data_IF_590249790944
#
_entry.id   IF_590249790944
#
_cell.length_a   1.000
_cell.length_b   1.000
_cell.length_c   1.000
_cell.angle_alpha   90.00
_cell.angle_beta   90.00
_cell.angle_gamma   90.00
#
_symmetry.space_group_name_H-M   'P 1'
#
loop_
_entity.id
_entity.type
_entity.pdbx_description
1 polymer ?
#
# COMPACT_ATOMS: atom_id res chain seq x y z
N UNK A 1 14.67 4.40 -34.04
CA UNK A 1 14.09 4.35 -32.66
C UNK A 1 14.68 5.60 -32.21
N UNK A 2 13.93 6.65 -31.22
CA UNK A 2 14.32 7.57 -30.68
C UNK A 2 15.02 7.00 -29.27
N UNK A 3 16.78 7.48 -29.07
CA UNK A 3 16.80 7.06 -27.64
C UNK A 3 16.22 7.87 -26.39
N UNK A 4 15.56 7.32 -25.49
CA UNK A 4 15.48 7.84 -24.08
C UNK A 4 16.52 8.96 -23.48
N UNK A 5 15.49 10.23 -23.18
CA UNK A 5 16.80 10.95 -22.72
C UNK A 5 16.91 10.70 -21.27
N UNK A 6 16.30 10.05 -20.51
CA UNK A 6 16.43 9.40 -19.52
C UNK A 6 16.31 8.18 -19.05
N UNK A 7 17.50 7.48 -17.81
CA UNK A 7 17.52 5.90 -17.37
C UNK A 7 15.90 5.84 -16.70
N UNK A 8 15.73 6.53 -15.86
CA UNK A 8 14.27 6.72 -15.15
C UNK A 8 13.13 7.45 -15.85
N UNK A 9 12.06 7.04 -16.08
CA UNK A 9 11.39 7.69 -16.68
C UNK A 9 10.49 8.91 -15.98
N UNK A 10 10.06 9.72 -16.06
CA UNK A 10 9.81 10.95 -15.69
C UNK A 10 8.28 10.03 -14.37
N UNK A 11 8.41 11.01 -13.24
CA UNK A 11 7.48 10.35 -12.59
C UNK A 11 7.35 9.04 -11.55
N UNK A 12 8.57 8.50 -12.39
CA UNK A 12 9.49 7.07 -11.97
C UNK A 12 10.07 7.30 -10.61
N UNK A 13 10.07 6.49 -9.36
CA UNK A 13 11.31 6.23 -8.81
C UNK A 13 12.43 5.16 -9.06
N UNK A 14 13.54 5.51 -8.53
CA UNK A 14 14.52 3.74 -8.65
C UNK A 14 13.75 2.89 -8.29
N UNK A 15 12.51 2.34 -7.55
CA UNK A 15 12.06 1.64 -6.39
C UNK A 15 10.67 2.02 -7.04
N UNK A 16 10.04 1.13 -8.31
CA UNK A 16 8.55 1.15 -8.31
C UNK A 16 7.91 0.00 -8.04
N UNK A 17 6.58 0.21 -7.11
CA UNK A 17 6.13 -1.52 -6.88
C UNK A 17 5.17 -1.72 -7.99
N UNK A 18 5.13 -2.82 -8.57
CA UNK A 18 4.58 -3.53 -9.11
C UNK A 18 3.85 -4.89 -8.58
N UNK A 19 2.41 -4.82 -8.40
CA UNK A 19 1.44 -5.56 -8.15
C UNK A 19 0.59 -6.64 -9.34
N UNK A 20 1.33 -7.51 -9.46
CA UNK A 20 0.28 -8.89 -10.00
C UNK A 20 -0.95 -9.42 -9.24
N UNK A 21 -1.80 -8.79 -10.00
CA UNK A 21 -3.40 -9.26 -9.90
C UNK A 21 -4.17 -10.01 -10.34
N UNK A 22 -5.07 -11.12 -9.82
CA UNK A 22 -5.71 -11.91 -10.16
C UNK A 22 -6.84 -11.29 -11.43
N UNK A 23 -7.29 -10.06 -10.81
CA UNK A 23 -8.10 -9.10 -11.68
C UNK A 23 -7.71 -7.24 -11.71
N UNK A 24 -6.86 -7.20 -12.07
CA UNK A 24 -6.16 -6.02 -12.34
C UNK A 24 -7.34 -4.83 -12.53
N UNK A 25 -8.10 -5.32 -13.30
CA UNK A 25 -9.47 -3.97 -13.52
C UNK A 25 -10.26 -3.99 -12.62
N UNK A 26 -10.63 -4.69 -11.98
CA UNK A 26 -11.56 -4.70 -10.90
C UNK A 26 -10.20 -4.19 -9.29
N UNK A 27 -9.13 -4.30 -9.39
CA UNK A 27 -8.55 -4.02 -8.24
C UNK A 27 -8.41 -2.00 -8.80
N UNK A 28 -7.96 -1.95 -9.83
CA UNK A 28 -7.42 -0.38 -10.12
C UNK A 28 -9.08 0.07 -9.62
N UNK A 29 -9.81 0.30 -10.03
CA UNK A 29 -11.20 0.94 -9.68
C UNK A 29 -11.33 0.81 -8.20
N UNK A 30 -10.97 0.05 -7.18
CA UNK A 30 -10.88 -0.42 -5.92
C UNK A 30 -9.95 0.97 -5.28
N UNK A 31 -8.55 0.85 -6.13
CA UNK A 31 -7.62 2.06 -5.44
C UNK A 31 -8.10 3.08 -6.19
N UNK A 32 -8.77 3.16 -7.00
CA UNK A 32 -9.80 4.80 -7.15
C UNK A 32 -11.04 5.08 -6.36
N UNK A 33 -11.66 4.19 -5.98
CA UNK A 33 -12.35 4.21 -4.63
C UNK A 33 -12.16 4.29 -3.50
N UNK A 34 -10.92 3.35 -2.87
CA UNK A 34 -10.25 3.01 -1.40
C UNK A 34 -9.21 4.37 -1.13
N UNK A 35 -8.56 4.63 -2.26
CA UNK A 35 -7.02 5.75 -2.16
C UNK A 35 -6.77 6.71 -3.30
N UNK A 36 -8.61 7.24 -4.04
CA UNK A 36 -8.33 7.90 -4.53
C UNK A 36 -7.45 8.33 -5.79
N UNK A 37 -6.72 6.83 -5.98
CA UNK A 37 -6.12 6.72 -7.25
C UNK A 37 -6.23 6.96 -8.47
N UNK A 38 -5.55 7.85 -9.56
CA UNK A 38 -5.70 7.98 -10.76
C UNK A 38 -5.09 6.89 -11.65
N UNK A 39 -6.07 6.31 -12.46
CA UNK A 39 -5.23 5.58 -13.79
C UNK A 39 -4.58 6.47 -14.67
N UNK A 40 -3.40 6.26 -15.25
CA UNK A 40 -1.98 6.98 -16.10
C UNK A 40 -2.02 6.15 -17.52
N UNK A 41 -2.00 5.17 -17.05
CA UNK A 41 -2.27 4.14 -18.58
C UNK A 41 -3.14 2.19 -18.44
N UNK A 42 -3.39 1.82 -19.25
CA UNK A 42 -3.84 0.72 -19.03
C UNK A 42 -3.56 0.18 -20.91
N UNK A 43 -2.82 -0.93 -20.88
CA UNK A 43 -2.94 -1.85 -22.23
C UNK A 43 -3.23 -3.62 -21.98
N UNK A 44 -4.00 -3.40 -23.11
CA UNK A 44 -4.91 -4.94 -22.76
C UNK A 44 -3.75 -5.95 -24.31
N UNK A 45 -3.76 -6.97 -23.48
CA UNK A 45 -3.32 -8.02 -24.38
C UNK A 45 -4.52 -8.60 -25.12
N UNK A 46 -4.25 -9.68 -26.38
CA UNK A 46 -4.77 -10.18 -27.17
C UNK A 46 -5.91 -10.87 -26.48
N UNK A 47 -6.17 -11.66 -25.16
CA UNK A 47 -6.96 -11.95 -24.41
C UNK A 47 -7.88 -11.07 -23.57
N UNK A 48 -7.53 -9.36 -23.95
CA UNK A 48 -8.24 -8.91 -23.24
C UNK A 48 -7.99 -8.25 -21.80
N UNK A 49 -6.92 -9.30 -21.36
CA UNK A 49 -6.53 -8.91 -19.55
C UNK A 49 -5.16 -7.94 -20.19
N UNK A 50 -5.29 -7.09 -18.84
CA UNK A 50 -4.66 -5.81 -18.60
C UNK A 50 -2.70 -5.85 -18.13
N UNK A 51 -1.94 -6.79 -19.53
CA UNK A 51 -0.74 -6.68 -19.95
C UNK A 51 0.34 -5.86 -18.79
N UNK A 52 -0.02 -4.12 -18.87
CA UNK A 52 0.28 -3.53 -18.33
C UNK A 52 -0.28 -1.91 -17.76
N UNK A 53 -0.39 -1.53 -16.72
CA UNK A 53 -1.25 -0.29 -15.90
C UNK A 53 0.13 0.17 -15.15
N UNK A 54 -0.62 1.63 -15.12
CA UNK A 54 0.01 2.54 -14.04
C UNK A 54 -1.04 3.00 -13.45
N UNK A 55 -1.13 3.01 -12.19
CA UNK A 55 -1.88 3.79 -11.19
C UNK A 55 -1.24 5.21 -10.67
N UNK A 56 -1.80 5.55 -10.17
CA UNK A 56 -0.62 6.90 -9.27
C UNK A 56 -1.72 7.60 -8.48
N UNK A 57 -0.65 7.42 -6.85
CA UNK A 57 -1.09 7.65 -5.54
C UNK A 57 -0.68 8.44 -4.97
N UNK A 58 -1.14 9.75 -4.67
CA UNK A 58 -0.58 10.82 -4.40
C UNK A 58 0.76 11.47 -5.38
N UNK A 59 1.95 11.56 -5.22
CA UNK A 59 2.75 11.24 -5.91
C UNK A 59 3.49 10.40 -6.82
N UNK A 60 3.52 9.25 -6.08
CA UNK A 60 3.59 7.59 -6.44
C UNK A 60 3.10 6.92 -6.97
N UNK A 61 3.88 6.42 -8.49
CA UNK A 61 3.33 5.37 -9.36
C UNK A 61 3.50 4.18 -9.15
N UNK A 62 2.40 3.04 -9.16
CA UNK A 62 2.69 1.60 -9.42
C UNK A 62 2.11 1.11 -10.61
N UNK A 63 2.98 0.28 -11.06
CA UNK A 63 2.80 -0.36 -12.10
C UNK A 63 2.15 -2.25 -11.51
N UNK A 64 0.63 -2.34 -12.81
CA UNK A 64 -0.08 -3.36 -11.86
C UNK A 64 -0.17 -4.19 -13.46
N UNK A 65 -0.79 -5.34 -13.52
CA UNK A 65 -1.47 -6.63 -14.52
C UNK A 65 -2.03 -7.38 -13.80
N UNK A 66 -3.14 -7.98 -15.05
CA UNK A 66 -3.41 -9.28 -14.36
C UNK A 66 -2.05 -10.29 -14.50
N UNK A 67 -2.48 -11.49 -13.58
CA UNK A 67 -0.97 -12.79 -13.60
C UNK A 67 -0.73 -13.36 -14.75
N UNK A 68 -0.18 -13.62 -15.16
CA UNK A 68 0.45 -14.25 -16.00
C UNK A 68 0.74 -15.26 -16.27
N UNK A 69 1.11 -16.65 -17.60
CA UNK A 69 1.31 -17.87 -16.77
C UNK A 69 2.22 -18.17 -16.12
N UNK A 70 1.97 -18.54 -14.66
CA UNK A 70 3.11 -19.45 -14.28
C UNK A 70 3.11 -18.06 -12.58
N UNK A 71 2.35 -16.94 -12.88
CA UNK A 71 2.72 -16.32 -11.50
C UNK A 71 1.86 -16.27 -10.78
N UNK A 72 1.50 -16.07 -9.84
CA UNK A 72 0.98 -15.78 -8.60
C UNK A 72 0.57 -15.14 -8.21
N UNK A 73 -0.87 -14.68 -7.65
CA UNK A 73 -0.83 -13.42 -6.67
C UNK A 73 -0.59 -13.71 -4.93
N UNK A 74 -1.34 -12.62 -4.25
CA UNK A 74 -1.00 -12.43 -3.06
C UNK A 74 -2.02 -13.47 -2.49
N UNK A 75 -3.29 -13.68 -2.89
CA UNK A 75 -4.69 -14.79 -2.33
C UNK A 75 -3.63 -16.09 -2.72
N UNK A 76 -2.91 -16.64 -3.12
CA UNK A 76 -2.44 -18.28 -3.91
C UNK A 76 -1.48 -18.41 -2.59
N UNK A 77 -1.01 -17.41 -1.78
CA UNK A 77 0.31 -17.65 -0.51
C UNK A 77 -0.62 -17.64 0.62
N UNK A 78 -1.61 -16.97 0.39
CA UNK A 78 -2.53 -16.77 1.99
C UNK A 78 -2.66 -15.21 2.42
N UNK A 79 -1.77 -14.44 1.62
CA UNK A 79 -1.58 -12.71 1.90
C UNK A 79 -0.53 -12.81 0.95
N UNK A 80 -0.24 -10.88 1.00
CA UNK A 80 1.36 -10.18 0.44
C UNK A 80 2.67 -10.58 1.90
N UNK A 81 3.53 -10.98 1.70
CA UNK A 81 4.35 -11.18 2.82
C UNK A 81 4.82 -9.55 2.74
N UNK A 82 5.04 -8.65 1.79
CA UNK A 82 5.33 -7.54 1.22
C UNK A 82 4.48 -6.37 1.87
N UNK A 83 4.29 -5.31 2.57
CA UNK A 83 3.74 -4.21 2.84
C UNK A 83 3.96 -2.87 1.76
N UNK A 84 2.69 -2.35 1.74
CA UNK A 84 3.27 -0.50 1.38
C UNK A 84 3.01 0.41 1.51
N UNK A 85 3.33 1.11 2.70
CA UNK A 85 3.42 2.82 3.20
C UNK A 85 2.79 3.62 2.19
N UNK A 86 1.53 4.21 2.94
CA UNK A 86 0.64 5.50 2.39
C UNK A 86 0.84 6.43 3.57
N UNK A 87 2.17 7.26 3.06
CA UNK A 87 2.04 8.74 3.91
C UNK A 87 1.54 9.49 3.49
N UNK A 88 0.24 9.90 4.16
CA UNK A 88 -0.77 10.92 3.96
C UNK A 88 -1.31 11.93 4.64
N UNK A 89 -1.71 13.35 4.40
CA UNK A 89 -1.90 14.35 5.56
C UNK A 89 -3.28 14.20 6.35
N UNK A 90 -3.66 13.29 6.32
CA UNK A 90 -5.32 12.66 6.86
C UNK A 90 -5.15 11.40 6.94
N UNK A 91 -4.65 10.37 7.41
CA UNK A 91 -4.88 8.97 7.49
C UNK A 91 -5.94 8.92 8.62
N UNK A 92 -6.53 9.21 9.24
CA UNK A 92 -8.32 8.91 9.31
C UNK A 92 -9.17 9.30 8.36
N UNK A 93 -9.04 10.06 7.60
CA UNK A 93 -10.03 10.31 6.12
C UNK A 93 -9.84 8.74 5.11
N UNK A 94 -8.68 8.47 4.90
CA UNK A 94 -8.08 7.66 4.39
C UNK A 94 -8.54 6.08 4.80
N UNK A 95 -8.16 5.95 5.94
CA UNK A 95 -8.31 4.56 6.36
C UNK A 95 -9.76 4.28 6.59
N UNK A 96 -10.82 5.31 6.61
CA UNK A 96 -12.39 5.13 6.81
C UNK A 96 -12.66 4.96 5.40
N UNK A 97 -11.68 5.70 4.21
CA UNK A 97 -12.33 5.35 2.94
C UNK A 97 -12.33 4.40 2.73
N UNK A 98 -11.15 4.07 2.82
CA UNK A 98 -10.55 2.02 2.13
C UNK A 98 -11.04 1.50 2.93
N UNK A 99 -11.45 1.18 4.40
CA UNK A 99 -12.67 0.37 4.96
C UNK A 99 -14.12 0.12 4.23
N UNK A 100 -14.47 1.79 4.08
CA UNK A 100 -15.66 1.79 3.39
C UNK A 100 -15.84 1.51 2.11
N UNK A 101 -14.75 1.02 1.53
CA UNK A 101 -14.47 0.67 -0.06
C UNK A 101 -14.38 -0.73 -0.13
N UNK A 102 -14.10 -1.44 1.10
CA UNK A 102 -14.23 -2.87 1.82
C UNK A 102 -12.60 -3.49 2.01
N UNK A 103 -11.95 -2.55 2.38
CA UNK A 103 -10.62 -2.94 2.99
C UNK A 103 -10.75 -3.81 3.95
N UNK A 104 -10.11 -5.09 4.49
CA UNK A 104 -10.00 -5.32 5.80
C UNK A 104 -9.10 -4.96 6.94
N UNK A 105 -9.48 -4.31 7.84
CA UNK A 105 -8.55 -3.63 9.03
C UNK A 105 -7.50 -5.17 9.98
N UNK A 106 -6.50 -4.83 9.16
CA UNK A 106 -5.09 -5.66 9.94
C UNK A 106 -4.40 -4.79 11.60
N UNK A 107 -4.44 -3.59 11.25
CA UNK A 107 -3.85 -3.03 12.73
C UNK A 107 -4.87 -1.78 12.47
N UNK A 108 -5.46 -1.33 13.55
CA UNK A 108 -6.67 -0.54 13.98
C UNK A 108 -6.00 0.63 14.05
N UNK A 109 -6.88 1.82 13.53
CA UNK A 109 -5.64 3.10 13.37
C UNK A 109 -5.69 3.85 14.48
N UNK A 110 -4.73 4.23 14.77
CA UNK A 110 -4.15 4.96 16.39
C UNK A 110 -2.92 5.32 16.38
N UNK A 111 -2.53 5.86 17.43
CA UNK A 111 -1.32 6.57 17.48
C UNK A 111 -0.09 5.66 17.93
N UNK A 112 0.96 5.33 16.90
CA UNK A 112 1.88 4.48 17.30
C UNK A 112 3.37 5.03 18.14
N UNK A 113 3.92 4.40 18.58
CA UNK A 113 5.14 4.56 19.21
C UNK A 113 6.02 5.55 18.85
N UNK A 114 6.39 5.20 17.35
CA UNK A 114 7.03 6.18 16.37
C UNK A 114 7.12 7.17 15.58
N UNK A 115 6.02 7.64 16.66
CA UNK A 115 5.57 8.75 15.91
C UNK A 115 4.54 9.51 14.76
N UNK A 116 3.63 7.99 14.54
CA UNK A 116 2.66 8.23 13.23
C UNK A 116 1.47 7.65 13.55
N UNK A 117 0.54 8.29 13.38
CA UNK A 117 -0.75 7.98 13.24
C UNK A 117 -1.10 7.50 12.05
N UNK A 118 -1.27 6.04 12.28
CA UNK A 118 -1.67 5.12 11.53
C UNK A 118 -2.22 3.48 11.46
N UNK A 119 -2.58 2.96 10.64
CA UNK A 119 -3.25 1.46 10.94
C UNK A 119 -2.85 0.92 9.32
N UNK A 120 -3.09 -0.26 9.35
CA UNK A 120 -3.01 -1.34 8.01
C UNK A 120 -4.22 -1.92 7.49
N UNK A 121 -4.56 -1.90 6.73
CA UNK A 121 -5.30 -2.48 5.92
C UNK A 121 -5.15 -3.55 5.12
N UNK A 122 -5.61 -4.50 4.75
CA UNK A 122 -5.65 -5.40 3.41
C UNK A 122 -6.68 -5.48 2.12
N UNK A 123 -6.54 -5.01 1.23
CA UNK A 123 -6.98 -4.74 0.24
C UNK A 123 -7.97 -6.15 -0.18
N UNK A 124 -8.97 -5.85 -1.23
CA UNK A 124 -9.45 -7.01 -1.69
C UNK A 124 -8.63 -7.51 -2.88
N UNK A 125 -7.79 -6.96 -2.93
CA UNK A 125 -7.18 -8.33 -4.01
C UNK A 125 -5.78 -8.86 -3.37
N UNK A 126 -5.00 -8.48 -1.81
CA UNK A 126 -5.06 -9.20 -0.74
C UNK A 126 -3.52 -8.90 -0.27
N UNK A 127 -2.90 -7.30 -0.86
CA UNK A 127 -2.01 -6.55 -0.58
C UNK A 127 -2.12 -5.84 1.12
N UNK A 128 -0.77 -5.79 1.50
CA UNK A 128 -1.20 -5.00 2.93
C UNK A 128 -0.83 -3.86 2.76
N UNK A 129 -1.38 -2.68 3.17
CA UNK A 129 -1.39 -1.37 3.51
C UNK A 129 -1.50 -0.68 4.69
N UNK A 130 -0.08 0.28 4.80
CA UNK A 130 -0.20 1.26 5.80
C UNK A 130 -0.69 2.21 5.57
N UNK A 131 -1.57 2.64 6.42
CA UNK A 131 -1.49 4.32 6.26
C UNK A 131 -1.41 5.11 7.18
N UNK A 132 -0.66 6.23 7.24
CA UNK A 132 -0.09 6.77 8.28
C UNK A 132 -0.10 8.69 7.75
N UNK A 133 -0.19 9.14 8.99
CA UNK A 133 0.40 10.35 9.24
C UNK A 133 1.51 10.54 10.10
N UNK A 134 2.13 11.51 9.66
CA UNK A 134 3.38 11.80 10.83
C UNK A 134 3.28 12.46 11.26
N UNK A 135 2.80 12.81 12.56
CA UNK A 135 2.18 13.34 13.28
C UNK A 135 4.06 13.90 14.95
N UNK A 136 4.80 13.18 15.06
CA UNK A 136 5.92 13.74 15.33
C UNK A 136 7.40 13.45 15.02
N UNK A 137 8.15 14.25 14.93
CA UNK A 137 9.59 14.61 15.07
C UNK A 137 10.26 13.54 15.76
N UNK A 138 10.87 12.62 16.35
CA UNK A 138 11.27 11.63 17.11
C UNK A 138 12.35 12.07 17.24
N UNK A 139 13.33 11.99 17.94
CA UNK A 139 15.13 11.31 18.01
C UNK A 139 14.79 9.90 18.36
N UNK A 140 16.35 9.30 17.82
CA UNK A 140 16.71 8.16 18.15
C UNK A 140 16.44 7.51 19.62
N UNK A 141 17.12 8.39 20.55
CA UNK A 141 16.52 7.97 22.00
C UNK A 141 15.08 7.99 22.23
N UNK A 142 14.30 8.74 22.12
CA UNK A 142 13.02 8.67 22.22
C UNK A 142 11.94 7.51 21.58
N UNK A 143 12.64 7.52 20.13
CA UNK A 143 12.29 6.69 19.74
C UNK A 143 12.46 5.11 20.56
N UNK A 144 13.79 4.93 20.97
CA UNK A 144 14.23 3.79 21.69
C UNK A 144 13.90 3.20 22.77
N UNK A 145 13.10 4.56 24.01
CA UNK A 145 12.60 4.51 24.38
C UNK A 145 10.82 4.14 24.41
N UNK A 146 9.99 4.53 23.85
CA UNK A 146 9.21 4.42 23.61
C UNK A 146 9.04 3.34 23.01
N UNK A 147 9.60 2.47 22.14
CA UNK A 147 9.74 1.53 22.20
C UNK A 147 9.41 0.48 22.83
N UNK A 148 10.86 0.56 23.83
CA UNK A 148 10.99 -0.48 24.91
C UNK A 148 9.57 -0.34 25.81
N UNK A 149 9.35 1.01 26.25
CA UNK A 149 7.76 1.13 27.02
C UNK A 149 6.49 0.01 26.44
N UNK A 150 6.78 0.19 24.83
CA UNK A 150 6.01 -0.59 24.28
C UNK A 150 5.77 -2.19 24.29
N UNK A 151 7.07 -2.65 24.17
CA UNK A 151 7.47 -3.50 24.19
C UNK A 151 7.21 -4.78 25.83
N UNK A 152 7.03 -3.92 26.73
CA UNK A 152 7.04 -4.32 28.20
C UNK A 152 5.75 -4.07 28.31
N UNK A 153 4.97 -3.20 27.66
CA UNK A 153 3.75 -3.51 27.67
C UNK A 153 2.80 -4.89 27.33
N UNK A 154 3.32 -5.37 26.15
CA UNK A 154 2.83 -6.06 25.29
C UNK A 154 2.76 -7.25 25.81
N UNK A 155 4.61 -7.49 26.95
CA UNK A 155 4.51 -8.71 27.13
C UNK A 155 4.04 -8.93 29.06
N UNK A 156 3.34 -8.05 29.42
CA UNK A 156 2.18 -8.33 29.92
C UNK A 156 1.61 -9.22 29.87
N UNK A 157 1.07 -10.01 30.89
CA UNK A 157 -0.39 -10.96 30.54
C UNK A 157 -1.69 -10.11 31.00
N UNK A 158 -2.60 -10.23 30.00
CA UNK A 158 -4.02 -9.41 29.80
C UNK A 158 -4.33 -10.01 31.56
N UNK A 159 -4.65 -8.60 32.53
CA UNK A 159 -5.38 -8.64 33.72
C UNK A 159 -6.64 -8.93 33.49
N UNK A 160 -7.13 -10.35 33.44
CA UNK A 160 -8.41 -10.56 33.72
C UNK A 160 -9.60 -10.32 34.72
#
# INVERSE_FOLDING_TARGET
MAKAAKSVPNGYHTVTPHLMLDNAAQAIEWYKNGFGAQEIARHLGPDGKIMHAVIKIGESLIIMNDLMQGQKGPQAYGGSPASLWLYVDNSDALFSQAVGAGARVQVPLGDQFWGDRGGAVTDPAGYTWWIATRKEDLTNAELEQRAGDFFKQMAQPASR
#
